data_IF_689658613162
#
_entry.id   IF_689658613162
#
_cell.length_a   1.000
_cell.length_b   1.000
_cell.length_c   1.000
_cell.angle_alpha   90.00
_cell.angle_beta   90.00
_cell.angle_gamma   90.00
#
_symmetry.space_group_name_H-M   'P 1'
#
loop_
_entity.id
_entity.type
_entity.pdbx_description
1 polymer ?
#
# COMPACT_ATOMS: atom_id res chain seq x y z
N UNK A 1 3.52 27.08 -25.10
CA UNK A 1 4.15 26.10 -23.21
C UNK A 1 4.67 24.65 -23.85
N UNK A 2 5.47 24.27 -23.10
CA UNK A 2 5.96 22.73 -23.32
C UNK A 2 4.70 21.87 -23.65
N UNK A 3 3.96 21.80 -22.90
CA UNK A 3 2.59 20.98 -22.60
C UNK A 3 1.40 21.42 -23.93
N UNK A 4 1.52 22.38 -24.80
CA UNK A 4 0.33 22.83 -25.97
C UNK A 4 1.61 21.90 -27.12
N UNK A 5 2.91 22.54 -27.18
CA UNK A 5 3.84 21.66 -28.18
C UNK A 5 3.65 19.79 -28.06
N UNK A 6 3.99 19.19 -26.96
CA UNK A 6 3.50 18.22 -26.97
C UNK A 6 2.06 17.33 -27.39
N UNK A 7 1.18 18.03 -26.97
CA UNK A 7 -0.36 17.84 -27.09
C UNK A 7 -0.29 17.78 -28.62
N UNK A 8 0.04 18.97 -29.02
CA UNK A 8 -0.16 18.81 -30.64
C UNK A 8 0.26 18.28 -31.41
N UNK A 9 1.70 17.60 -30.71
CA UNK A 9 2.38 16.64 -31.32
C UNK A 9 1.89 14.84 -31.33
N UNK A 10 0.38 14.92 -30.27
CA UNK A 10 0.09 13.97 -30.43
C UNK A 10 0.81 13.56 -29.22
N UNK A 11 1.11 13.58 -27.94
CA UNK A 11 1.79 13.64 -26.91
C UNK A 11 0.67 14.00 -25.45
N UNK A 12 0.61 12.85 -24.60
CA UNK A 12 -0.81 13.15 -23.86
C UNK A 12 0.68 13.32 -22.49
N UNK A 13 0.29 14.48 -21.99
CA UNK A 13 1.28 14.56 -20.45
C UNK A 13 0.77 14.03 -19.45
N UNK A 14 1.32 13.41 -18.88
CA UNK A 14 0.93 12.44 -17.12
C UNK A 14 1.07 13.83 -16.49
N UNK A 15 2.38 13.98 -16.15
CA UNK A 15 2.94 14.63 -15.36
C UNK A 15 3.75 15.80 -15.79
N UNK A 16 3.81 16.93 -15.01
CA UNK A 16 4.93 18.30 -14.84
C UNK A 16 5.65 18.00 -13.48
N UNK A 17 6.88 18.14 -13.73
CA UNK A 17 7.69 18.08 -12.30
C UNK A 17 8.52 19.11 -12.35
N UNK A 18 9.08 19.95 -11.67
CA UNK A 18 10.05 20.93 -11.69
C UNK A 18 11.12 19.74 -10.69
N UNK A 19 12.07 20.10 -10.89
CA UNK A 19 13.44 19.29 -10.52
C UNK A 19 14.06 20.81 -9.44
N UNK A 20 13.92 20.28 -8.68
CA UNK A 20 14.77 21.60 -7.36
C UNK A 20 16.39 21.41 -7.91
N UNK A 21 17.39 22.28 -7.73
CA UNK A 21 18.40 22.41 -7.82
C UNK A 21 19.06 22.07 -6.51
N UNK A 22 20.09 21.09 -6.44
CA UNK A 22 20.34 20.72 -5.26
C UNK A 22 21.00 21.40 -4.28
N UNK A 23 22.15 22.41 -5.11
CA UNK A 23 22.94 23.58 -4.52
C UNK A 23 21.92 24.84 -4.13
N UNK A 24 20.89 25.27 -4.51
CA UNK A 24 19.97 26.49 -4.67
C UNK A 24 18.23 26.12 -5.00
N UNK A 25 17.96 26.09 -3.76
CA UNK A 25 16.36 25.73 -3.47
C UNK A 25 15.56 26.36 -3.88
N UNK A 26 15.95 27.60 -4.37
CA UNK A 26 15.06 28.42 -4.83
C UNK A 26 15.07 28.61 -6.90
N UNK A 27 15.82 27.67 -7.11
CA UNK A 27 15.95 27.64 -8.57
C UNK A 27 15.81 25.86 -8.97
N UNK A 28 15.15 26.08 -10.22
CA UNK A 28 14.40 24.69 -11.36
C UNK A 28 16.01 24.46 -11.96
N UNK A 29 16.64 23.59 -11.91
CA UNK A 29 17.25 22.67 -13.17
C UNK A 29 16.93 22.44 -14.17
N UNK A 30 15.53 21.80 -14.32
CA UNK A 30 15.22 21.07 -14.89
C UNK A 30 13.94 21.11 -14.53
N UNK A 31 12.68 20.50 -16.04
CA UNK A 31 11.46 20.43 -15.92
C UNK A 31 11.47 19.03 -15.99
N UNK A 32 10.64 18.05 -15.90
CA UNK A 32 10.81 16.28 -15.97
C UNK A 32 9.19 16.24 -16.20
N UNK A 33 9.26 16.18 -17.99
CA UNK A 33 7.99 15.76 -18.25
C UNK A 33 7.95 14.57 -18.32
N UNK A 34 6.64 13.75 -17.77
CA UNK A 34 5.93 12.53 -18.16
C UNK A 34 5.11 12.55 -19.22
N UNK A 35 5.17 11.79 -19.98
CA UNK A 35 3.96 12.15 -21.44
C UNK A 35 3.84 10.78 -21.96
N UNK A 36 3.02 10.65 -22.79
CA UNK A 36 2.66 9.37 -23.65
C UNK A 36 2.52 9.48 -25.01
N UNK A 37 3.26 8.98 -25.88
CA UNK A 37 3.44 9.36 -27.21
C UNK A 37 3.18 8.09 -28.19
N UNK A 38 1.89 8.00 -29.01
CA UNK A 38 1.90 6.91 -29.79
C UNK A 38 2.85 6.94 -31.45
N UNK A 39 3.19 7.81 -31.20
CA UNK A 39 4.32 8.58 -32.27
C UNK A 39 6.12 8.64 -31.64
N UNK A 40 7.26 8.36 -32.46
CA UNK A 40 8.67 8.51 -32.03
C UNK A 40 8.46 10.21 -31.88
N UNK A 41 8.33 11.20 -30.93
CA UNK A 41 9.12 12.37 -31.08
C UNK A 41 10.37 12.36 -31.18
N UNK A 42 10.44 12.96 -32.00
CA UNK A 42 11.93 13.39 -32.34
C UNK A 42 12.59 14.38 -31.51
N UNK A 43 13.59 14.45 -30.84
CA UNK A 43 13.72 15.39 -30.05
C UNK A 43 13.80 16.93 -30.65
N UNK A 44 14.38 17.97 -29.92
CA UNK A 44 15.45 18.40 -28.99
C UNK A 44 15.08 19.42 -28.42
N UNK A 45 14.62 20.78 -29.33
CA UNK A 45 14.87 21.72 -29.22
C UNK A 45 13.45 22.12 -29.17
N UNK A 46 12.63 22.39 -27.94
CA UNK A 46 11.37 23.07 -27.76
C UNK A 46 12.01 24.51 -27.44
N UNK A 47 11.51 25.65 -28.47
CA UNK A 47 11.75 27.17 -27.59
C UNK A 47 13.13 27.35 -27.12
N UNK A 48 14.43 26.98 -28.02
CA UNK A 48 15.87 26.86 -27.24
C UNK A 48 15.90 26.18 -26.54
N UNK A 49 15.27 25.54 -25.74
CA UNK A 49 15.53 24.72 -24.67
C UNK A 49 15.71 23.19 -24.65
N UNK A 50 17.49 22.75 -24.77
CA UNK A 50 17.81 21.52 -25.06
C UNK A 50 16.96 20.61 -24.34
N UNK A 51 16.14 19.26 -24.70
CA UNK A 51 15.19 18.36 -24.05
C UNK A 51 16.00 17.27 -24.21
N UNK A 52 16.28 16.75 -23.22
CA UNK A 52 16.82 15.12 -23.12
C UNK A 52 15.61 14.06 -22.91
N UNK A 53 15.21 13.24 -24.28
CA UNK A 53 14.26 12.41 -24.25
C UNK A 53 15.06 11.14 -23.56
N UNK A 54 14.22 10.84 -22.67
CA UNK A 54 14.81 9.28 -21.77
C UNK A 54 13.39 8.19 -22.40
N UNK A 55 13.75 7.52 -23.35
CA UNK A 55 12.58 7.03 -24.03
C UNK A 55 12.28 5.43 -22.52
N UNK A 56 11.45 5.53 -21.82
CA UNK A 56 11.19 4.32 -21.13
C UNK A 56 10.00 3.38 -21.33
N UNK A 57 10.91 2.29 -21.85
CA UNK A 57 10.22 1.00 -22.40
C UNK A 57 9.29 0.48 -21.85
N UNK A 58 7.66 0.53 -21.96
CA UNK A 58 6.60 0.06 -21.79
C UNK A 58 6.80 -1.18 -21.33
N UNK A 59 7.62 -2.38 -22.11
CA UNK A 59 8.34 -3.67 -21.69
C UNK A 59 8.62 -4.06 -20.42
N UNK A 60 9.69 -2.67 -20.05
CA UNK A 60 10.46 -2.99 -19.18
C UNK A 60 9.79 -2.44 -17.95
N UNK A 61 8.99 -1.63 -18.07
CA UNK A 61 7.96 -1.55 -16.48
C UNK A 61 6.93 -2.49 -16.49
N UNK A 62 6.61 -3.23 -17.27
CA UNK A 62 5.39 -4.49 -17.47
C UNK A 62 6.31 -5.78 -17.00
N UNK A 63 7.39 -6.00 -17.27
CA UNK A 63 8.06 -7.18 -16.40
C UNK A 63 8.49 -6.89 -15.24
N UNK A 64 8.93 -5.63 -15.04
CA UNK A 64 8.84 -5.00 -13.23
C UNK A 64 7.64 -5.35 -12.91
N UNK A 65 6.89 -5.03 -13.25
CA UNK A 65 5.30 -5.02 -12.61
C UNK A 65 4.86 -6.49 -11.97
N UNK A 66 5.33 -7.29 -13.43
CA UNK A 66 5.10 -9.13 -13.26
C UNK A 66 5.87 -9.51 -12.30
N UNK A 67 7.22 -8.99 -12.18
CA UNK A 67 8.46 -9.61 -11.36
C UNK A 67 7.74 -9.25 -10.00
N UNK A 68 7.40 -7.73 -9.51
CA UNK A 68 6.73 -7.42 -8.39
C UNK A 68 5.49 -7.82 -8.27
N UNK A 69 4.05 -8.40 -8.53
CA UNK A 69 3.42 -9.06 -8.19
C UNK A 69 3.67 -10.67 -7.99
N UNK A 70 4.67 -11.24 -8.31
CA UNK A 70 5.12 -12.51 -8.66
C UNK A 70 5.96 -12.67 -6.97
N UNK A 71 6.34 -11.60 -6.83
CA UNK A 71 7.33 -11.92 -5.24
C UNK A 71 6.27 -11.76 -4.01
N UNK A 72 5.08 -10.68 -4.28
CA UNK A 72 4.16 -10.65 -3.73
C UNK A 72 3.15 -11.28 -3.27
N UNK A 73 2.69 -12.45 -4.76
CA UNK A 73 2.42 -13.70 -4.06
C UNK A 73 3.22 -14.95 -3.55
N UNK A 74 4.28 -14.49 -3.54
CA UNK A 74 5.09 -15.79 -2.60
C UNK A 74 4.99 -15.20 -1.86
N UNK A 75 5.33 -13.70 -0.86
CA UNK A 75 5.00 -13.91 0.09
C UNK A 75 4.13 -13.69 0.55
N UNK A 76 2.65 -13.46 0.26
CA UNK A 76 1.64 -14.14 1.01
C UNK A 76 1.57 -15.54 1.31
N UNK A 77 2.20 -16.54 0.08
CA UNK A 77 2.38 -18.17 0.38
C UNK A 77 3.57 -18.41 1.54
N UNK A 78 4.41 -17.57 2.05
CA UNK A 78 5.18 -17.81 2.93
C UNK A 78 4.56 -16.91 4.16
N UNK A 79 3.69 -15.95 4.17
CA UNK A 79 3.20 -16.00 5.50
C UNK A 79 2.24 -16.59 5.55
N UNK A 80 0.98 -17.65 4.93
CA UNK A 80 0.09 -17.82 5.10
C UNK A 80 1.11 -19.33 5.91
N UNK A 81 2.23 -20.14 5.28
CA UNK A 81 2.65 -21.07 5.80
C UNK A 81 3.14 -20.77 7.33
N UNK A 82 4.08 -19.58 7.27
CA UNK A 82 4.64 -19.21 8.96
C UNK A 82 3.33 -19.70 9.95
N UNK A 83 2.13 -19.07 9.64
CA UNK A 83 1.28 -18.64 10.45
C UNK A 83 0.62 -20.22 11.03
N UNK A 84 0.24 -20.64 9.41
CA UNK A 84 0.10 -22.54 9.66
C UNK A 84 0.80 -23.59 10.59
N UNK A 85 1.96 -23.07 10.96
CA UNK A 85 3.12 -23.97 11.27
C UNK A 85 2.94 -23.63 12.82
N UNK A 86 3.05 -21.92 13.11
CA UNK A 86 3.45 -21.47 14.21
C UNK A 86 1.73 -22.06 14.69
N UNK A 87 0.61 -22.15 14.35
CA UNK A 87 -0.65 -21.95 15.35
C UNK A 87 -1.04 -23.82 14.84
N UNK A 88 -0.71 -24.60 14.21
CA UNK A 88 -0.62 -25.97 13.81
C UNK A 88 -1.18 -26.50 15.14
N UNK A 89 -0.57 -26.16 16.92
CA UNK A 89 -1.44 -26.72 17.59
C UNK A 89 -2.33 -26.60 18.43
N UNK A 90 -3.16 -25.25 17.85
CA UNK A 90 -4.60 -24.37 18.06
C UNK A 90 -4.80 -23.93 16.76
N UNK A 91 -6.21 -25.16 16.40
CA UNK A 91 -6.39 -25.27 14.88
C UNK A 91 -6.12 -24.22 14.07
N UNK A 92 -4.93 -24.36 14.02
CA UNK A 92 -3.63 -23.61 12.87
C UNK A 92 -4.21 -23.78 11.26
N UNK A 93 -4.92 -24.58 11.18
CA UNK A 93 -5.61 -24.17 9.68
C UNK A 93 -6.74 -22.80 9.78
N UNK A 94 -7.50 -22.87 10.59
CA UNK A 94 -8.92 -22.17 10.87
C UNK A 94 -7.89 -20.87 11.26
N UNK A 95 -6.73 -20.65 12.15
CA UNK A 95 -6.10 -19.80 12.11
C UNK A 95 -5.11 -19.06 10.86
N UNK A 96 -4.97 -19.85 9.78
CA UNK A 96 -4.23 -19.46 9.03
C UNK A 96 -5.18 -18.96 7.67
N UNK A 97 -6.23 -19.46 7.83
CA UNK A 97 -7.54 -19.31 6.86
C UNK A 97 -7.46 -17.63 7.12
N UNK A 98 -8.41 -17.78 8.39
CA UNK A 98 -8.68 -16.19 8.73
C UNK A 98 -7.44 -14.86 8.24
N UNK A 99 -6.27 -15.55 8.72
CA UNK A 99 -5.32 -14.21 8.43
C UNK A 99 -5.30 -14.39 6.91
N UNK A 100 -5.45 -15.13 6.15
CA UNK A 100 -5.09 -15.12 4.26
C UNK A 100 -6.17 -14.30 3.57
N UNK A 101 -7.48 -14.68 4.54
CA UNK A 101 -8.90 -14.39 4.20
C UNK A 101 -8.79 -12.71 4.39
N UNK A 102 -8.41 -12.40 5.68
CA UNK A 102 -8.09 -10.73 6.18
C UNK A 102 -7.28 -10.32 5.20
N UNK A 103 -5.97 -10.86 4.99
CA UNK A 103 -5.31 -10.16 4.07
C UNK A 103 -5.49 -10.00 2.45
N UNK A 104 -6.21 -10.83 2.27
CA UNK A 104 -6.96 -10.43 0.51
C UNK A 104 -8.17 -9.38 0.79
N UNK A 105 -9.08 -9.33 1.83
CA UNK A 105 -10.09 -8.40 2.04
C UNK A 105 -9.48 -6.73 2.56
N UNK A 106 -8.41 -6.67 2.75
CA UNK A 106 -7.60 -5.68 3.34
C UNK A 106 -7.23 -4.68 1.87
N UNK A 107 -6.46 -5.63 1.39
CA UNK A 107 -6.03 -5.38 0.03
C UNK A 107 -6.95 -4.93 -0.61
N UNK A 108 -8.31 -5.77 -0.73
CA UNK A 108 -9.19 -5.48 -2.17
C UNK A 108 -9.58 -3.93 -1.53
N UNK A 109 -10.46 -3.76 -0.27
CA UNK A 109 -10.78 -2.65 0.29
C UNK A 109 -9.82 -1.35 0.16
N UNK A 110 -8.37 -1.43 0.50
CA UNK A 110 -7.44 -0.51 0.57
C UNK A 110 -7.39 -0.37 -1.19
N UNK A 111 -7.47 -0.87 -1.85
CA UNK A 111 -7.02 -0.92 -3.33
C UNK A 111 -8.28 0.17 -3.77
N UNK A 112 -9.52 -0.24 -3.58
CA UNK A 112 -11.02 0.14 -4.12
C UNK A 112 -10.90 1.36 -3.52
N UNK A 113 -10.29 1.64 -2.09
CA UNK A 113 -10.32 3.29 -1.22
C UNK A 113 -9.64 4.47 -2.57
N UNK A 114 -8.63 3.66 -2.57
CA UNK A 114 -7.07 4.52 -3.58
C UNK A 114 -7.72 4.68 -4.77
N UNK A 115 -8.52 4.07 -5.54
CA UNK A 115 -9.24 4.13 -6.35
C UNK A 115 -10.21 5.05 -6.70
N UNK A 116 -10.92 5.26 -5.62
CA UNK A 116 -12.26 6.28 -5.47
C UNK A 116 -11.37 7.18 -5.39
N UNK A 117 -10.17 7.80 -3.95
CA UNK A 117 -9.88 8.74 -4.48
C UNK A 117 -8.81 9.09 -5.68
N UNK A 118 -8.51 8.33 -6.20
CA UNK A 118 -7.99 8.59 -7.98
C UNK A 118 -9.26 9.50 -8.36
N UNK A 119 -10.25 9.72 -8.22
CA UNK A 119 -11.04 10.71 -8.90
C UNK A 119 -10.95 11.85 -8.43
N UNK A 120 -10.73 12.21 -6.64
CA UNK A 120 -9.69 13.93 -6.15
C UNK A 120 -8.79 13.99 -6.43
N UNK A 121 -7.80 13.00 -7.50
CA UNK A 121 -6.35 13.82 -8.09
C UNK A 121 -5.82 13.08 -7.52
N UNK A 122 -5.74 12.10 -6.30
CA UNK A 122 -4.86 10.65 -6.43
C UNK A 122 -4.15 9.88 -7.52
N UNK A 123 -2.80 10.33 -8.04
CA UNK A 123 -2.15 9.66 -9.15
C UNK A 123 -2.11 7.88 -8.71
N UNK A 124 -2.30 6.96 -9.51
CA UNK A 124 -1.65 5.86 -9.42
C UNK A 124 -0.23 5.96 -10.02
N UNK A 125 0.74 6.03 -9.37
CA UNK A 125 1.89 5.88 -9.73
C UNK A 125 2.86 4.45 -9.18
N UNK A 126 4.19 4.81 -9.90
CA UNK A 126 5.18 3.06 -9.79
C UNK A 126 4.87 3.11 -8.51
N UNK A 127 5.14 3.86 -6.95
CA UNK A 127 4.64 3.29 -5.86
C UNK A 127 3.49 2.68 -5.19
N UNK A 128 2.90 2.90 -5.81
CA UNK A 128 1.54 1.75 -5.50
C UNK A 128 1.01 0.85 -4.88
N UNK A 129 2.66 0.00 -5.63
CA UNK A 129 3.19 -1.48 -5.02
C UNK A 129 4.03 -1.44 -4.26
N UNK A 130 4.61 -0.72 -3.77
CA UNK A 130 5.07 -0.48 -2.34
C UNK A 130 3.88 -0.17 -1.08
N UNK A 131 2.88 0.43 -1.05
CA UNK A 131 1.49 0.13 -0.84
C UNK A 131 1.17 -0.78 -0.72
N UNK A 132 0.68 -1.66 -2.24
CA UNK A 132 -0.28 -3.05 -1.26
C UNK A 132 0.78 -4.05 -1.18
N UNK A 133 2.12 -3.87 -1.08
CA UNK A 133 3.53 -4.88 -0.02
C UNK A 133 3.08 -5.02 1.44
N UNK A 134 2.75 -3.29 2.16
CA UNK A 134 2.96 -2.60 2.99
C UNK A 134 1.66 -3.46 3.61
N UNK A 135 0.46 -2.65 2.69
CA UNK A 135 -0.60 -3.38 3.05
C UNK A 135 -0.71 -4.76 3.28
N UNK A 136 -0.51 -5.80 2.69
CA UNK A 136 -0.44 -7.02 2.56
C UNK A 136 0.24 -7.74 4.17
N UNK A 137 1.38 -6.80 4.39
CA UNK A 137 2.56 -7.10 5.31
C UNK A 137 1.74 -6.58 6.70
N UNK A 138 0.74 -5.50 7.08
CA UNK A 138 0.52 -4.62 7.63
C UNK A 138 -0.89 -5.43 8.10
N UNK A 139 -1.78 -5.54 7.32
CA UNK A 139 -2.75 -6.22 7.72
C UNK A 139 -2.42 -8.15 8.14
N UNK A 140 -1.26 -8.99 7.74
CA UNK A 140 -0.75 -9.97 8.17
C UNK A 140 -0.35 -9.61 9.84
N UNK A 141 0.39 -8.68 10.20
CA UNK A 141 0.85 -8.21 11.41
C UNK A 141 -0.24 -8.10 12.38
N UNK A 142 -0.96 -7.55 12.09
CA UNK A 142 -2.50 -6.93 13.24
C UNK A 142 -3.41 -8.12 13.01
N UNK A 143 -3.53 -8.97 12.11
CA UNK A 143 -4.41 -10.48 12.67
C UNK A 143 -3.19 -11.87 13.08
N UNK A 144 -2.03 -12.09 13.18
CA UNK A 144 -1.63 -12.35 13.79
C UNK A 144 -0.89 -12.05 15.36
N UNK A 145 -1.04 -10.63 15.60
CA UNK A 145 -0.73 -9.94 16.99
C UNK A 145 -2.34 -10.56 17.26
N UNK A 146 -3.87 -10.26 16.88
CA UNK A 146 -5.39 -10.75 17.37
C UNK A 146 -5.15 -12.05 17.73
N UNK A 147 -4.73 -13.24 17.11
CA UNK A 147 -4.53 -14.33 17.27
C UNK A 147 -3.53 -14.94 18.37
N UNK A 148 -2.24 -13.89 18.65
CA UNK A 148 -1.31 -14.42 19.25
C UNK A 148 -2.36 -14.18 20.74
N UNK A 149 -3.11 -12.87 20.98
CA UNK A 149 -3.59 -12.70 22.22
C UNK A 149 -5.06 -13.87 22.31
N UNK A 150 -5.77 -14.09 21.19
CA UNK A 150 -6.66 -15.47 21.24
C UNK A 150 -6.04 -16.43 21.87
N UNK A 151 -4.81 -16.79 21.30
CA UNK A 151 -4.20 -18.13 22.02
C UNK A 151 -3.80 -17.94 22.92
N UNK A 152 -3.38 -16.92 23.74
CA UNK A 152 -2.91 -16.83 25.24
C UNK A 152 -3.88 -17.01 26.24
N UNK A 153 -4.67 -16.22 25.65
CA UNK A 153 -6.70 -16.42 26.48
C UNK A 153 -6.85 -17.77 26.42
N UNK A 154 -6.98 -18.03 25.77
CA UNK A 154 -7.44 -19.77 25.64
C UNK A 154 -7.06 -20.57 26.53
N UNK A 155 -5.58 -20.18 26.45
CA UNK A 155 -4.22 -21.55 27.33
C UNK A 155 -4.58 -21.03 28.79
N UNK A 156 -4.49 -19.75 28.80
CA UNK A 156 -4.32 -19.03 30.45
C UNK A 156 -5.90 -18.95 30.87
N UNK A 157 -6.64 -18.82 30.36
CA UNK A 157 -8.11 -18.03 30.98
C UNK A 157 -8.99 -19.38 30.82
N UNK A 158 -9.31 -20.15 29.80
CA UNK A 158 -10.05 -21.12 29.30
C UNK A 158 -11.28 -20.48 29.01
N UNK A 159 -11.29 -19.57 28.34
CA UNK A 159 -12.44 -18.83 27.82
C UNK A 159 -13.10 -19.01 26.51
N UNK A 160 -13.93 -19.25 26.07
CA UNK A 160 -14.45 -20.08 24.88
C UNK A 160 -15.65 -18.95 24.34
N UNK A 161 -15.58 -18.68 22.88
CA UNK A 161 -16.57 -18.43 22.09
C UNK A 161 -16.52 -16.84 22.10
N UNK A 162 -17.68 -15.79 22.39
CA UNK A 162 -17.87 -14.69 22.49
C UNK A 162 -17.04 -13.90 23.44
N UNK A 163 -16.90 -14.44 24.81
CA UNK A 163 -16.23 -13.86 25.59
C UNK A 163 -14.56 -13.43 25.48
N UNK A 164 -14.26 -14.81 24.88
CA UNK A 164 -12.34 -15.36 24.63
C UNK A 164 -12.15 -13.74 23.34
N UNK A 165 -12.88 -13.69 22.68
CA UNK A 165 -12.72 -12.91 21.55
C UNK A 165 -12.85 -11.24 22.14
N UNK A 166 -14.22 -11.39 22.90
CA UNK A 166 -13.96 -9.88 23.37
C UNK A 166 -13.30 -9.37 23.96
N UNK A 167 -12.31 -9.79 24.83
CA UNK A 167 -11.52 -9.65 26.00
C UNK A 167 -10.45 -9.47 24.85
N UNK A 168 -9.95 -10.66 23.91
CA UNK A 168 -8.52 -10.35 23.31
C UNK A 168 -8.68 -9.35 22.79
N UNK A 169 -9.44 -9.00 22.09
CA UNK A 169 -9.89 -7.66 20.90
C UNK A 169 -9.38 -6.66 22.14
N UNK A 170 -9.64 -6.31 23.23
CA UNK A 170 -9.93 -5.25 24.13
C UNK A 170 -8.40 -4.83 24.78
N UNK A 171 -7.91 -6.23 24.76
CA UNK A 171 -6.97 -6.39 24.91
C UNK A 171 -5.54 -5.69 23.73
N UNK A 172 -5.81 -6.28 22.19
CA UNK A 172 -5.57 -5.66 21.13
C UNK A 172 -5.16 -4.37 21.13
N UNK A 173 -6.84 -3.64 21.20
CA UNK A 173 -6.89 -2.44 20.82
C UNK A 173 -5.58 -1.71 20.90
N UNK A 174 -5.78 -1.53 22.38
CA UNK A 174 -4.46 -0.50 22.00
C UNK A 174 -3.31 -0.60 21.44
N UNK A 175 -2.52 -1.52 21.65
CA UNK A 175 -1.57 -2.10 20.53
C UNK A 175 -2.01 -1.83 18.85
N UNK A 176 -2.99 -2.29 18.91
CA UNK A 176 -3.13 -1.98 17.23
C UNK A 176 -3.55 -0.35 17.11
N UNK A 177 -3.92 0.53 17.71
CA UNK A 177 -4.57 1.88 17.90
C UNK A 177 -3.26 3.02 17.61
N UNK A 178 -2.22 2.30 18.68
CA UNK A 178 -0.97 2.78 18.76
C UNK A 178 -0.32 2.60 17.48
N UNK A 179 0.19 1.49 17.17
CA UNK A 179 0.52 0.86 16.03
C UNK A 179 0.28 1.83 14.24
N UNK A 180 -1.32 1.87 14.76
CA UNK A 180 -1.70 3.13 13.37
C UNK A 180 -1.57 4.26 13.41
N UNK A 181 -1.30 4.65 14.94
CA UNK A 181 -1.15 6.09 15.17
C UNK A 181 0.57 6.65 14.71
N UNK A 182 1.33 6.01 15.06
CA UNK A 182 2.69 6.13 14.70
C UNK A 182 2.93 6.10 12.96
N UNK A 183 2.53 5.51 12.39
CA UNK A 183 2.36 5.08 11.10
C UNK A 183 1.67 6.17 10.37
N UNK A 184 0.50 6.99 10.90
CA UNK A 184 -0.02 7.78 9.98
C UNK A 184 0.72 9.22 10.59
N UNK A 185 1.44 9.22 11.70
CA UNK A 185 2.34 10.35 12.08
C UNK A 185 3.28 10.84 11.18
N UNK A 186 3.83 9.45 11.54
CA UNK A 186 5.06 9.21 10.44
C UNK A 186 4.61 9.61 8.96
N UNK A 187 3.96 9.37 8.36
CA UNK A 187 3.41 9.39 7.11
C UNK A 187 2.70 10.46 6.57
N UNK A 188 2.13 11.19 7.49
CA UNK A 188 1.71 12.86 7.90
C UNK A 188 3.00 13.33 7.72
N UNK A 189 4.42 13.19 8.28
CA UNK A 189 5.46 14.40 8.47
C UNK A 189 6.04 14.44 6.71
N UNK A 190 6.04 12.80 6.26
CA UNK A 190 6.27 12.57 5.21
C UNK A 190 5.50 13.32 4.12
N UNK A 191 4.42 13.75 4.36
CA UNK A 191 3.51 14.28 3.05
C UNK A 191 3.90 15.98 2.96
N UNK A 192 4.21 16.34 4.31
CA UNK A 192 4.83 17.80 4.51
C UNK A 192 6.22 17.90 4.13
N UNK A 193 6.94 16.89 4.16
CA UNK A 193 8.80 17.19 3.57
C UNK A 193 8.66 16.87 2.82
N UNK A 194 8.26 16.02 1.89
CA UNK A 194 8.27 15.52 0.68
C UNK A 194 6.83 15.45 -0.36
N UNK A 195 7.51 16.98 -1.05
CA UNK A 195 5.95 16.77 -1.98
C UNK A 195 5.76 15.67 -3.33
N UNK A 196 4.71 15.86 -4.33
CA UNK A 196 4.14 15.36 -5.25
C UNK A 196 4.03 14.10 -5.42
N UNK A 197 4.85 12.93 -5.59
CA UNK A 197 4.04 11.58 -6.18
C UNK A 197 4.51 10.80 -4.58
N UNK A 198 5.24 11.21 -3.41
CA UNK A 198 5.90 10.72 -2.68
C UNK A 198 4.83 11.03 -1.27
N UNK A 199 4.16 12.21 -1.44
CA UNK A 199 3.19 12.77 -0.51
C UNK A 199 1.58 12.16 -0.96
N UNK A 200 1.61 11.73 -2.20
CA UNK A 200 0.57 11.13 -2.81
C UNK A 200 0.02 9.31 -2.13
N UNK A 201 1.66 8.91 -2.17
CA UNK A 201 1.82 7.50 -1.58
C UNK A 201 1.70 7.32 -0.01
N UNK A 202 2.06 8.75 0.41
CA UNK A 202 1.54 8.59 1.81
C UNK A 202 0.32 9.07 2.29
N UNK A 203 -0.54 9.78 1.55
CA UNK A 203 -1.78 9.60 1.42
C UNK A 203 -2.60 8.33 1.34
N UNK A 204 -2.07 7.78 0.38
CA UNK A 204 -3.09 6.34 0.28
C UNK A 204 -2.05 5.28 1.30
N UNK A 205 -1.29 5.18 1.63
CA UNK A 205 -0.76 4.41 2.92
C UNK A 205 -1.53 5.01 4.17
N UNK A 206 -1.94 6.14 4.28
CA UNK A 206 -2.40 6.53 5.95
C UNK A 206 -4.14 6.13 5.54
N UNK A 207 -4.86 6.24 4.41
CA UNK A 207 -6.39 5.67 4.17
C UNK A 207 -5.84 3.48 4.22
N UNK A 208 -5.06 3.38 3.70
CA UNK A 208 -4.64 2.21 3.61
C UNK A 208 -4.69 1.50 5.26
N UNK A 209 -3.77 2.02 5.99
CA UNK A 209 -3.61 1.64 7.84
C UNK A 209 -5.24 1.90 8.14
N UNK A 210 -5.56 2.93 7.97
CA UNK A 210 -6.51 3.10 8.68
C UNK A 210 -7.85 1.94 8.62
N UNK A 211 -7.67 1.57 7.25
CA UNK A 211 -8.85 0.86 6.59
C UNK A 211 -8.62 -0.74 7.59
N UNK A 212 -7.09 -1.10 7.65
CA UNK A 212 -6.55 -2.33 7.62
C UNK A 212 -6.78 -2.56 9.42
N UNK A 213 -6.51 -1.42 9.97
CA UNK A 213 -6.44 -1.12 11.77
C UNK A 213 -8.16 -1.47 11.70
N UNK A 214 -8.90 -0.81 11.47
CA UNK A 214 -10.34 -1.14 11.95
C UNK A 214 -11.20 -2.28 11.32
N UNK A 215 -10.59 -3.01 9.83
CA UNK A 215 -11.05 -4.44 9.58
C UNK A 215 -10.04 -5.54 10.62
N UNK A 216 -9.17 -5.23 10.96
CA UNK A 216 -8.55 -6.06 12.63
C UNK A 216 -9.84 -5.73 13.32
N UNK A 217 -9.85 -4.76 13.83
CA UNK A 217 -11.01 -4.61 14.99
C UNK A 217 -11.95 -5.18 14.94
N UNK A 218 -12.93 -5.30 13.61
CA UNK A 218 -13.87 -5.64 13.52
C UNK A 218 -14.73 -6.90 12.64
N UNK A 219 -13.57 -7.00 11.68
CA UNK A 219 -13.85 -8.12 10.30
C UNK A 219 -13.24 -9.67 11.31
N UNK A 220 -11.91 -9.22 11.71
CA UNK A 220 -10.79 -10.81 11.84
C UNK A 220 -11.52 -11.18 13.06
N UNK A 221 -12.00 -10.93 14.15
CA UNK A 221 -12.65 -11.51 15.21
C UNK A 221 -14.06 -12.35 15.23
N UNK A 222 -15.12 -12.00 13.92
CA UNK A 222 -15.90 -12.02 13.35
C UNK A 222 -15.88 -13.16 12.41
N UNK A 223 -14.77 -13.21 11.34
CA UNK A 223 -14.66 -14.05 10.62
C UNK A 223 -13.76 -15.26 11.37
N UNK A 224 -12.84 -15.51 12.35
CA UNK A 224 -12.16 -16.43 13.49
C UNK A 224 -13.46 -16.62 14.12
N UNK A 225 -14.75 -16.58 14.85
CA UNK A 225 -15.61 -16.88 15.52
C UNK A 225 -16.49 -17.60 14.31
N UNK A 226 -16.62 -17.49 13.19
CA UNK A 226 -17.19 -18.06 12.25
C UNK A 226 -16.73 -19.30 11.40
N UNK A 227 -15.53 -19.19 11.28
CA UNK A 227 -14.90 -20.40 10.99
C UNK A 227 -14.42 -21.47 12.43
N UNK A 228 -14.56 -21.00 13.31
CA UNK A 228 -14.19 -22.10 14.27
C UNK A 228 -15.78 -22.52 14.93
N UNK A 229 -17.05 -22.13 14.60
CA UNK A 229 -17.95 -23.25 14.84
C UNK A 229 -17.89 -24.43 14.33
#
# INVERSE_FOLDING_TARGET
>A
TIRDYLNNNGARVSSLQPRENISDRDNYDAIVVNFTSDKPIESATINGVQCRLLEVDNARSSKLLKRASIALAVSVVIIYLYVLLRYLKVKGVYASLTVLIMMLWDFLVAAALVALFGFVGLQVNTYIMSVAAFVILYSAFNNVMLLSTLRSNEKNLKLEGEELVSLSVKQTLKRLLISCAVIVVLSLAAVFVCGGNVAQTCLALIIAVAVNTLSAIFAAPRLWMSLNK
#
